data_IF_979991453712
#
_entry.id   IF_979991453712
#
_cell.length_a   1.000
_cell.length_b   1.000
_cell.length_c   1.000
_cell.angle_alpha   90.00
_cell.angle_beta   90.00
_cell.angle_gamma   90.00
#
_symmetry.space_group_name_H-M   'P 1'
#
loop_
_entity.id
_entity.type
_entity.pdbx_description
1 polymer ?
#
# COMPACT_ATOMS: atom_id res chain seq x y z
N UNK A 1 -51.21 41.75 48.80
CA UNK A 1 -50.20 40.63 49.44
C UNK A 1 -50.45 39.42 48.34
N UNK A 2 -49.68 38.62 48.32
CA UNK A 2 -49.24 37.24 47.71
C UNK A 2 -48.32 36.46 47.84
N UNK A 3 -47.48 35.89 48.42
CA UNK A 3 -46.29 35.48 49.41
C UNK A 3 -45.86 34.75 47.82
N UNK A 4 -44.24 34.91 47.66
CA UNK A 4 -43.34 34.64 46.25
C UNK A 4 -43.00 32.91 47.29
N UNK A 5 -43.28 32.21 45.85
CA UNK A 5 -42.60 30.87 46.24
C UNK A 5 -41.27 30.70 44.94
N UNK A 6 -40.27 30.62 45.93
CA UNK A 6 -38.45 30.15 46.20
C UNK A 6 -38.48 29.31 45.42
N UNK A 7 -38.92 29.05 44.12
CA UNK A 7 -38.48 27.55 43.52
C UNK A 7 -37.16 27.55 42.48
N UNK A 8 -36.46 26.99 43.98
CA UNK A 8 -34.94 26.63 43.56
C UNK A 8 -35.06 25.36 43.10
N UNK A 9 -35.09 25.40 41.55
CA UNK A 9 -34.68 24.33 40.60
C UNK A 9 -33.49 23.61 40.90
N UNK A 10 -33.44 22.17 41.82
CA UNK A 10 -32.18 21.52 42.32
C UNK A 10 -32.12 20.96 40.26
N UNK A 11 -30.78 21.04 40.06
CA UNK A 11 -30.25 20.35 38.98
C UNK A 11 -29.97 18.80 39.15
N UNK A 12 -30.65 17.97 38.54
CA UNK A 12 -30.04 16.89 39.12
C UNK A 12 -28.86 17.14 38.75
N UNK A 13 -28.30 16.37 40.12
CA UNK A 13 -26.87 15.44 39.93
C UNK A 13 -26.31 14.65 38.66
N UNK A 14 -25.64 14.76 38.17
CA UNK A 14 -25.31 13.84 36.52
C UNK A 14 -24.62 12.96 37.82
N UNK A 15 -25.17 12.23 38.09
CA UNK A 15 -23.83 10.88 38.55
C UNK A 15 -23.41 10.15 37.36
N UNK A 16 -21.87 10.93 37.50
CA UNK A 16 -21.10 10.53 36.62
C UNK A 16 -20.82 8.72 36.49
N UNK A 17 -21.65 7.81 36.38
CA UNK A 17 -21.27 6.31 36.30
C UNK A 17 -20.27 6.09 35.98
N UNK A 18 -19.14 5.93 36.55
CA UNK A 18 -17.78 5.82 35.71
C UNK A 18 -18.13 4.40 35.86
N UNK A 19 -18.51 3.62 34.58
CA UNK A 19 -18.09 2.25 34.14
C UNK A 19 -17.21 1.89 34.14
N UNK A 20 -16.67 1.47 35.27
CA UNK A 20 -15.72 0.78 35.24
C UNK A 20 -15.65 -0.96 34.03
N UNK A 21 -15.21 -0.43 33.04
CA UNK A 21 -15.07 -1.52 31.90
C UNK A 21 -14.25 -2.62 32.85
N UNK A 22 -15.10 -3.49 33.69
CA UNK A 22 -14.64 -4.61 33.81
C UNK A 22 -14.50 -5.98 32.65
N UNK A 23 -12.96 -5.72 32.35
CA UNK A 23 -12.73 -6.62 31.06
C UNK A 23 -13.05 -8.01 31.25
N UNK A 24 -14.11 -8.28 30.43
CA UNK A 24 -14.44 -9.90 30.35
C UNK A 24 -13.14 -10.92 30.15
N UNK A 25 -12.25 -11.34 30.94
CA UNK A 25 -11.04 -12.14 30.88
C UNK A 25 -10.66 -13.25 29.64
N UNK A 26 -12.12 -13.99 29.55
CA UNK A 26 -12.78 -14.96 29.27
C UNK A 26 -12.42 -13.96 27.70
N UNK A 27 -13.27 -12.61 26.92
CA UNK A 27 -12.88 -12.17 25.86
C UNK A 27 -11.45 -11.94 25.55
N UNK A 28 -10.92 -11.21 26.49
CA UNK A 28 -9.71 -10.91 26.23
C UNK A 28 -8.49 -12.27 25.85
N UNK A 29 -8.49 -13.11 26.39
CA UNK A 29 -7.69 -14.24 26.34
C UNK A 29 -8.18 -15.19 24.22
N UNK A 30 -9.23 -14.52 24.44
CA UNK A 30 -9.72 -15.74 22.81
C UNK A 30 -9.29 -14.24 22.06
N UNK A 31 -9.58 -13.32 22.39
CA UNK A 31 -8.82 -12.25 21.60
C UNK A 31 -7.46 -11.95 21.35
N UNK A 32 -6.52 -12.43 22.24
CA UNK A 32 -5.15 -12.47 22.23
C UNK A 32 -4.81 -14.05 21.28
N UNK A 33 -5.49 -15.30 21.09
CA UNK A 33 -5.56 -16.07 20.52
C UNK A 33 -5.33 -16.08 18.96
N UNK A 34 -6.46 -15.25 18.89
CA UNK A 34 -6.85 -15.24 17.38
C UNK A 34 -5.75 -14.16 17.15
N UNK A 35 -5.49 -12.88 17.58
CA UNK A 35 -4.11 -12.03 17.04
C UNK A 35 -3.11 -12.88 16.53
N UNK A 36 -2.83 -14.15 17.75
CA UNK A 36 -1.26 -15.00 17.54
C UNK A 36 -1.62 -15.77 16.49
N UNK A 37 -2.40 -17.04 16.27
CA UNK A 37 -2.66 -17.31 15.17
C UNK A 37 -2.74 -16.60 13.95
N UNK A 38 -3.50 -15.88 13.92
CA UNK A 38 -3.21 -14.70 12.68
C UNK A 38 -2.48 -14.67 12.33
N UNK A 39 -1.03 -14.06 13.13
CA UNK A 39 0.43 -13.33 12.74
C UNK A 39 1.21 -14.25 13.01
N UNK A 40 1.04 -15.51 13.28
CA UNK A 40 1.75 -16.62 13.21
C UNK A 40 1.70 -17.02 11.75
N UNK A 41 0.53 -17.84 11.76
CA UNK A 41 0.29 -18.38 10.44
C UNK A 41 0.54 -17.80 8.89
N UNK A 42 0.41 -16.39 9.34
CA UNK A 42 0.77 -15.41 8.15
C UNK A 42 1.98 -14.85 8.12
N UNK A 43 3.12 -15.46 9.25
CA UNK A 43 4.33 -15.13 8.91
C UNK A 43 5.07 -16.13 8.98
N UNK A 44 4.15 -17.25 8.82
CA UNK A 44 4.85 -18.46 8.40
C UNK A 44 4.93 -18.35 6.86
N UNK A 45 3.32 -18.09 6.45
CA UNK A 45 2.43 -17.74 4.84
C UNK A 45 3.63 -16.81 3.78
N UNK A 46 4.49 -15.64 5.01
CA UNK A 46 5.18 -14.92 4.38
C UNK A 46 6.25 -15.13 3.27
N UNK A 47 6.68 -16.15 3.97
CA UNK A 47 8.14 -16.79 3.39
C UNK A 47 8.24 -17.62 1.85
N UNK A 48 6.86 -17.88 1.76
CA UNK A 48 6.28 -18.43 0.23
C UNK A 48 4.86 -17.50 -0.35
N UNK A 49 4.68 -17.01 0.25
CA UNK A 49 3.22 -16.40 -0.28
C UNK A 49 3.41 -14.83 0.45
N UNK A 50 4.35 -14.05 0.59
CA UNK A 50 4.32 -12.70 0.67
C UNK A 50 3.06 -11.76 0.80
N UNK A 51 2.27 -11.65 0.02
CA UNK A 51 1.20 -11.23 -0.25
C UNK A 51 0.47 -11.18 0.63
N UNK A 52 -0.26 -12.92 1.14
CA UNK A 52 -1.48 -13.45 1.40
C UNK A 52 -0.45 -13.05 3.15
N UNK A 53 0.44 -13.78 3.62
CA UNK A 53 1.43 -13.38 4.17
C UNK A 53 1.07 -11.71 5.53
N UNK A 54 1.71 -11.26 4.36
CA UNK A 54 1.25 -9.45 4.87
C UNK A 54 -0.10 -9.06 5.53
N UNK A 55 -1.10 -9.91 4.81
CA UNK A 55 -2.72 -9.33 5.22
C UNK A 55 -2.92 -10.26 6.20
N UNK A 56 -2.58 -11.56 6.26
CA UNK A 56 -2.71 -12.63 7.46
C UNK A 56 -1.87 -11.71 8.96
N UNK A 57 -0.69 -11.35 8.74
CA UNK A 57 0.12 -10.85 9.66
C UNK A 57 -0.84 -9.17 10.29
N UNK A 58 -0.96 -8.45 9.19
CA UNK A 58 -1.53 -7.02 9.38
C UNK A 58 -3.32 -7.40 10.18
N UNK A 59 -3.96 -8.40 9.74
CA UNK A 59 -5.45 -8.58 10.50
C UNK A 59 -4.69 -8.63 11.76
N UNK A 60 -4.07 -9.74 11.92
CA UNK A 60 -3.84 -9.76 13.54
C UNK A 60 -2.98 -9.04 14.40
N UNK A 61 -2.20 -8.06 13.67
CA UNK A 61 -1.67 -6.81 14.46
C UNK A 61 -3.06 -6.03 14.66
N UNK A 62 -3.68 -5.70 13.76
CA UNK A 62 -4.86 -4.81 13.95
C UNK A 62 -5.84 -5.58 14.74
N UNK A 63 -6.15 -6.55 14.35
CA UNK A 63 -6.95 -7.39 15.65
C UNK A 63 -6.80 -6.47 16.98
N UNK A 64 -5.50 -7.14 17.20
CA UNK A 64 -4.68 -6.92 18.74
C UNK A 64 -5.39 -5.17 19.10
N UNK A 65 -5.04 -4.40 17.96
CA UNK A 65 -5.11 -2.99 18.72
C UNK A 65 -6.21 -2.92 18.60
N UNK A 66 -7.12 -3.24 17.82
CA UNK A 66 -8.34 -2.76 17.97
C UNK A 66 -9.61 -3.20 18.98
N UNK A 67 -8.85 -4.20 19.32
CA UNK A 67 -9.78 -5.29 20.77
C UNK A 67 -8.74 -4.41 22.21
N UNK A 68 -7.78 -3.62 21.87
CA UNK A 68 -7.60 -2.75 23.11
C UNK A 68 -5.82 -3.91 23.65
N UNK A 69 -6.01 -4.62 23.54
CA UNK A 69 -4.79 -5.61 24.07
C UNK A 69 -3.43 -4.87 24.61
N UNK A 70 -2.73 -4.89 25.72
CA UNK A 70 -2.03 -4.25 26.43
C UNK A 70 -0.72 -4.67 25.54
N UNK A 71 -0.12 -3.81 26.16
CA UNK A 71 1.29 -3.68 25.60
C UNK A 71 2.37 -5.23 26.08
N UNK A 72 2.61 -5.95 26.80
CA UNK A 72 2.82 -7.26 27.24
C UNK A 72 2.25 -8.11 26.13
N UNK A 73 0.43 -8.21 25.86
CA UNK A 73 0.09 -8.85 24.79
C UNK A 73 0.32 -8.73 23.21
N UNK A 74 0.44 -7.26 22.94
CA UNK A 74 1.32 -7.08 21.84
C UNK A 74 3.02 -7.80 21.47
N UNK A 75 3.71 -7.90 22.38
CA UNK A 75 4.85 -8.51 22.29
C UNK A 75 4.31 -9.83 22.19
N UNK A 76 3.81 -10.53 22.44
CA UNK A 76 3.53 -11.97 22.42
C UNK A 76 2.98 -12.16 20.84
N UNK A 77 2.66 -11.18 20.14
CA UNK A 77 1.73 -11.19 19.43
C UNK A 77 3.42 -11.11 18.07
N UNK A 78 4.40 -10.32 18.49
CA UNK A 78 5.64 -10.17 17.57
C UNK A 78 6.58 -11.09 17.58
N UNK A 79 6.18 -11.78 18.95
CA UNK A 79 7.01 -13.23 19.26
C UNK A 79 6.72 -14.08 18.58
N UNK A 80 4.78 -14.39 17.66
CA UNK A 80 4.64 -14.74 17.09
C UNK A 80 4.95 -15.02 15.85
N UNK A 81 4.80 -13.95 15.75
CA UNK A 81 5.91 -14.03 13.94
C UNK A 81 7.25 -13.77 13.99
N UNK A 82 8.10 -13.86 15.00
CA UNK A 82 9.23 -14.23 14.93
C UNK A 82 9.42 -15.63 14.56
N UNK A 83 8.72 -16.81 15.87
CA UNK A 83 8.53 -17.95 15.53
C UNK A 83 7.71 -18.30 14.37
N UNK A 84 7.01 -17.75 13.52
CA UNK A 84 6.45 -17.87 12.31
C UNK A 84 7.44 -18.45 11.02
N UNK A 85 8.32 -16.49 11.32
CA UNK A 85 9.08 -16.33 10.33
C UNK A 85 9.87 -17.87 10.20
N UNK A 86 10.66 -17.63 11.34
CA UNK A 86 11.45 -19.29 11.80
C UNK A 86 11.05 -20.55 11.48
N UNK A 87 9.91 -20.93 11.65
CA UNK A 87 9.18 -22.22 11.25
C UNK A 87 9.04 -22.17 9.16
N UNK A 88 8.62 -20.63 9.07
CA UNK A 88 8.08 -20.86 7.63
C UNK A 88 9.79 -21.04 7.02
N UNK A 89 10.92 -20.62 7.18
CA UNK A 89 12.03 -20.64 6.39
C UNK A 89 12.32 -22.22 7.14
N UNK A 90 12.37 -23.02 7.67
CA UNK A 90 12.27 -24.19 8.02
C UNK A 90 11.51 -25.24 6.72
N UNK A 91 10.42 -24.82 7.09
CA UNK A 91 9.58 -25.58 5.59
C UNK A 91 9.90 -25.38 4.49
N UNK A 92 10.63 -23.53 3.91
CA UNK A 92 10.94 -23.21 2.24
C UNK A 92 12.09 -23.71 1.84
N UNK A 93 13.26 -24.38 3.19
CA UNK A 93 14.76 -24.34 3.68
C UNK A 93 14.93 -23.52 2.54
N UNK A 94 14.46 -22.09 3.13
CA UNK A 94 15.14 -20.69 2.51
C UNK A 94 16.47 -20.63 3.25
N UNK A 95 16.52 -19.56 2.25
CA UNK A 95 18.16 -18.88 2.39
C UNK A 95 17.97 -17.72 3.66
N UNK A 96 19.26 -17.16 4.58
CA UNK A 96 19.26 -16.19 5.26
C UNK A 96 18.61 -14.84 4.58
N UNK A 97 18.56 -14.43 3.10
CA UNK A 97 17.24 -13.60 2.60
C UNK A 97 16.36 -13.95 2.54
N UNK A 98 16.19 -15.27 2.47
CA UNK A 98 14.23 -15.34 2.81
C UNK A 98 13.66 -14.52 3.74
N UNK A 99 14.46 -15.28 5.24
CA UNK A 99 14.40 -14.83 6.50
C UNK A 99 14.80 -13.25 6.72
N UNK A 100 15.43 -12.32 6.13
CA UNK A 100 15.67 -11.22 6.12
C UNK A 100 14.43 -10.27 5.66
N UNK A 101 14.29 -10.65 4.33
CA UNK A 101 13.03 -10.24 3.46
C UNK A 101 11.61 -10.36 4.27
N UNK A 102 11.05 -11.91 4.49
CA UNK A 102 10.08 -11.71 5.19
C UNK A 102 9.99 -11.14 6.60
N UNK A 103 11.14 -11.12 7.30
CA UNK A 103 11.04 -9.91 8.17
C UNK A 103 11.09 -8.35 7.73
N UNK A 104 11.30 -8.32 6.55
CA UNK A 104 10.76 -6.74 6.23
C UNK A 104 9.55 -6.86 5.77
N UNK A 105 8.70 -8.13 5.72
CA UNK A 105 7.47 -8.04 5.73
C UNK A 105 6.27 -8.05 6.61
N UNK A 106 6.87 -8.98 7.13
CA UNK A 106 6.32 -8.48 8.75
C UNK A 106 6.37 -7.35 9.71
N UNK A 107 7.46 -6.37 9.17
CA UNK A 107 7.66 -5.05 10.02
C UNK A 107 6.86 -4.13 8.92
N UNK A 108 6.63 -4.31 7.95
CA UNK A 108 5.73 -3.86 6.76
C UNK A 108 4.20 -4.10 7.01
N UNK A 109 3.80 -5.10 7.29
CA UNK A 109 2.67 -5.60 8.18
C UNK A 109 2.72 -4.93 9.02
N UNK A 110 2.71 -5.08 10.00
CA UNK A 110 3.04 -3.91 11.25
C UNK A 110 2.91 -2.86 11.34
N UNK A 111 3.41 -2.29 10.26
CA UNK A 111 3.23 -0.50 10.25
C UNK A 111 2.00 -0.71 9.59
N UNK A 112 1.35 -1.30 8.84
CA UNK A 112 0.01 -1.01 7.88
C UNK A 112 -0.81 -1.44 8.76
N UNK A 113 -1.16 -2.27 9.22
CA UNK A 113 -1.79 -2.85 10.19
C UNK A 113 -2.30 -1.86 11.05
N UNK A 114 -1.14 -1.15 11.77
CA UNK A 114 -1.08 -0.24 12.86
C UNK A 114 -1.46 0.91 12.34
N UNK A 115 -1.40 1.32 10.81
CA UNK A 115 -1.97 2.83 10.45
C UNK A 115 -3.63 2.28 10.34
N UNK A 116 -3.86 1.34 9.91
CA UNK A 116 -5.32 0.70 9.19
C UNK A 116 -6.09 1.06 10.45
N UNK A 117 -5.60 0.18 11.51
CA UNK A 117 -6.49 -0.04 12.93
C UNK A 117 -6.33 1.62 13.64
N UNK A 118 -5.15 2.62 13.32
CA UNK A 118 -5.31 3.77 13.94
C UNK A 118 -5.98 4.79 13.04
N UNK A 119 -6.47 4.55 11.56
CA UNK A 119 -7.55 5.45 10.39
C UNK A 119 -6.34 6.53 10.24
N UNK A 120 -5.29 6.28 10.10
CA UNK A 120 -4.20 6.95 9.87
C UNK A 120 -3.62 7.16 8.64
N UNK A 121 -3.88 5.78 7.82
CA UNK A 121 -2.99 5.79 6.45
C UNK A 121 -4.05 7.14 5.54
N UNK A 122 -2.55 7.23 5.20
CA UNK A 122 -2.91 8.33 3.48
C UNK A 122 -2.07 8.04 2.66
N UNK A 123 -2.01 8.44 1.28
CA UNK A 123 -1.62 7.91 0.14
C UNK A 123 -0.22 8.57 0.62
N UNK A 124 -0.06 9.42 1.17
CA UNK A 124 1.68 9.77 1.26
C UNK A 124 2.17 8.54 2.31
N UNK A 125 1.82 8.29 3.24
CA UNK A 125 2.30 7.00 4.57
C UNK A 125 2.56 5.66 3.71
N UNK A 126 1.75 5.49 3.06
CA UNK A 126 1.09 4.28 1.72
C UNK A 126 2.80 4.06 1.10
N UNK A 127 2.50 4.99 0.51
CA UNK A 127 3.92 5.58 -0.88
C UNK A 127 5.12 5.12 0.00
N UNK A 128 6.10 6.04 1.46
CA UNK A 128 6.77 6.36 1.25
C UNK A 128 7.34 4.97 2.32
N UNK A 129 6.35 4.12 2.66
CA UNK A 129 6.02 2.49 3.49
C UNK A 129 6.26 1.70 2.16
N UNK A 130 5.68 1.80 0.91
CA UNK A 130 6.33 1.01 -0.33
C UNK A 130 7.79 1.46 -0.81
N UNK A 131 7.62 2.17 -0.96
CA UNK A 131 9.12 2.88 -1.24
C UNK A 131 10.90 2.49 -0.30
N UNK A 132 10.26 2.56 1.36
CA UNK A 132 11.31 1.97 2.33
C UNK A 132 11.08 0.50 1.88
N UNK A 133 10.37 -0.41 1.91
CA UNK A 133 9.97 -1.44 1.61
C UNK A 133 11.10 -1.84 0.20
N UNK A 134 10.66 -0.99 -1.04
CA UNK A 134 11.09 -1.55 -1.93
C UNK A 134 12.48 -1.52 -1.86
N UNK A 135 13.17 -0.04 -1.49
CA UNK A 135 14.90 0.10 -1.06
C UNK A 135 15.54 -1.08 -0.15
N UNK A 136 14.45 -1.79 1.12
CA UNK A 136 15.44 -2.72 1.59
C UNK A 136 15.26 -3.57 0.91
N UNK A 137 14.04 -4.42 -0.29
CA UNK A 137 14.10 -5.61 -0.78
C UNK A 137 15.10 -5.65 -1.69
N UNK A 138 15.82 -4.51 -2.17
CA UNK A 138 16.74 -4.75 -3.20
C UNK A 138 18.06 -4.50 -2.61
N UNK A 139 18.69 -3.59 -1.40
CA UNK A 139 19.47 -3.70 -0.76
C UNK A 139 19.88 -5.42 -0.03
N UNK A 140 18.82 -5.55 0.09
CA UNK A 140 18.54 -7.35 0.86
C UNK A 140 19.58 -8.66 -0.59
N UNK A 141 19.12 -8.34 -1.52
CA UNK A 141 19.35 -8.85 -2.62
C UNK A 141 20.71 -8.73 -2.95
N UNK A 142 20.59 -7.20 -3.83
CA UNK A 142 22.44 -7.12 -3.50
C UNK A 142 23.36 -7.37 -2.60
N UNK A 143 23.27 -6.71 -1.33
CA UNK A 143 23.87 -7.46 -0.16
C UNK A 143 24.17 -8.61 0.09
N UNK A 144 23.34 -9.48 -0.27
CA UNK A 144 23.61 -11.47 -0.36
C UNK A 144 23.87 -11.60 -1.67
N UNK A 145 23.73 -10.98 -2.78
CA UNK A 145 24.18 -11.47 -3.70
C UNK A 145 26.11 -10.87 -3.45
N UNK A 146 26.48 -9.77 -3.49
CA UNK A 146 27.37 -9.52 -2.96
C UNK A 146 28.39 -10.14 -1.44
N UNK A 147 28.04 -10.98 -0.62
CA UNK A 147 28.09 -11.37 0.29
C UNK A 147 28.95 -12.43 -0.13
N UNK A 148 28.16 -13.38 -1.42
CA UNK A 148 28.27 -14.59 -1.98
C UNK A 148 29.64 -14.31 -3.17
N UNK A 149 30.00 -13.24 -3.46
CA UNK A 149 30.70 -12.84 -4.18
C UNK A 149 30.55 -12.43 -5.89
N UNK A 150 29.09 -12.66 -5.69
CA UNK A 150 28.50 -12.30 -6.94
C UNK A 150 27.88 -10.82 -7.11
N UNK A 151 28.44 -10.24 -8.54
CA UNK A 151 27.68 -9.39 -9.21
C UNK A 151 26.29 -9.01 -9.07
N UNK A 152 25.89 -8.46 -8.50
CA UNK A 152 23.91 -8.54 -8.37
C UNK A 152 23.88 -7.90 -9.71
N UNK A 153 24.36 -6.93 -10.21
CA UNK A 153 23.85 -6.42 -12.42
C UNK A 153 23.80 -7.75 -13.01
N UNK A 154 24.75 -8.82 -12.67
CA UNK A 154 25.13 -10.11 -13.51
C UNK A 154 23.98 -10.93 -12.92
N UNK A 155 23.70 -11.38 -11.93
CA UNK A 155 22.38 -12.23 -11.28
C UNK A 155 21.15 -11.83 -12.01
N UNK A 156 21.08 -10.22 -11.40
CA UNK A 156 19.67 -9.95 -12.48
C UNK A 156 19.54 -10.12 -13.84
N UNK A 157 20.83 -9.50 -14.84
CA UNK A 157 20.74 -9.89 -15.67
C UNK A 157 20.02 -11.53 -16.49
N UNK A 158 20.93 -12.54 -15.89
CA UNK A 158 21.11 -13.62 -15.94
C UNK A 158 19.68 -13.85 -15.73
N UNK A 159 18.89 -13.64 -14.57
CA UNK A 159 17.29 -13.67 -13.92
C UNK A 159 16.37 -13.41 -15.16
N UNK A 160 16.79 -12.42 -16.10
CA UNK A 160 16.54 -11.42 -17.21
C UNK A 160 16.24 -12.48 -18.64
N UNK A 161 17.24 -13.05 -18.82
CA UNK A 161 17.57 -13.68 -19.98
C UNK A 161 17.16 -15.23 -19.72
N UNK A 162 16.58 -15.63 -18.66
CA UNK A 162 16.57 -16.97 -18.17
C UNK A 162 15.20 -16.69 -18.12
N UNK A 163 14.02 -15.66 -17.65
CA UNK A 163 12.85 -15.77 -18.02
C UNK A 163 12.34 -15.76 -19.64
N UNK A 164 13.31 -15.01 -20.07
CA UNK A 164 13.04 -14.31 -21.56
C UNK A 164 12.87 -16.16 -22.60
N UNK A 165 14.12 -17.01 -21.79
CA UNK A 165 14.24 -18.50 -22.33
C UNK A 165 13.03 -19.15 -22.39
N UNK A 166 12.37 -19.12 -20.93
CA UNK A 166 11.40 -19.59 -20.43
C UNK A 166 10.14 -19.72 -21.20
N UNK A 167 10.04 -18.25 -21.36
CA UNK A 167 8.81 -17.63 -22.08
C UNK A 167 9.25 -18.34 -23.87
N UNK A 168 9.65 -18.23 -24.24
CA UNK A 168 10.11 -18.76 -25.68
C UNK A 168 10.22 -20.50 -25.86
N UNK A 169 10.54 -20.98 -24.78
CA UNK A 169 9.45 -22.32 -24.55
C UNK A 169 8.28 -23.01 -24.53
N UNK A 170 7.85 -21.90 -23.73
CA UNK A 170 6.57 -22.05 -23.27
C UNK A 170 5.60 -21.48 -24.70
N UNK A 171 5.97 -20.01 -25.06
CA UNK A 171 4.85 -19.19 -26.10
C UNK A 171 5.49 -19.04 -27.37
N UNK A 172 6.24 -19.65 -27.79
CA UNK A 172 7.31 -19.19 -28.90
C UNK A 172 8.35 -18.71 -29.12
N UNK A 173 9.22 -18.99 -30.64
CA UNK A 173 10.44 -18.06 -30.82
C UNK A 173 9.99 -16.59 -30.88
N UNK A 174 8.97 -16.26 -31.76
CA UNK A 174 8.40 -15.03 -32.11
C UNK A 174 8.13 -14.29 -30.65
N UNK A 175 7.53 -14.76 -29.74
CA UNK A 175 7.50 -14.27 -28.63
C UNK A 175 8.87 -13.80 -28.07
N UNK A 176 9.88 -14.94 -27.79
CA UNK A 176 11.22 -14.70 -27.53
C UNK A 176 11.88 -13.63 -28.05
N UNK A 177 11.77 -13.36 -29.83
CA UNK A 177 12.78 -12.32 -30.27
C UNK A 177 11.79 -10.63 -30.08
N UNK A 178 10.30 -10.75 -29.91
CA UNK A 178 9.54 -9.28 -29.67
C UNK A 178 10.22 -9.04 -27.89
N UNK A 179 10.31 -10.06 -26.87
CA UNK A 179 11.38 -9.66 -25.55
C UNK A 179 12.36 -9.29 -25.22
N UNK A 180 13.50 -9.96 -26.30
CA UNK A 180 14.80 -9.59 -26.68
C UNK A 180 14.83 -8.24 -27.50
N UNK A 181 14.20 -8.17 -28.05
CA UNK A 181 14.00 -6.56 -28.81
C UNK A 181 13.86 -5.36 -27.53
N UNK A 182 13.27 -6.31 -26.26
CA UNK A 182 12.81 -4.77 -25.30
C UNK A 182 13.57 -5.28 -23.91
N UNK A 183 14.58 -6.03 -24.16
CA UNK A 183 15.33 -6.32 -23.30
C UNK A 183 16.46 -5.12 -22.36
N UNK A 184 16.55 -4.67 -22.88
CA UNK A 184 17.27 -3.03 -22.65
C UNK A 184 16.00 -2.39 -21.57
N UNK A 185 15.40 -2.43 -21.88
CA UNK A 185 13.53 -1.46 -20.95
C UNK A 185 14.01 -2.90 -19.57
N UNK A 186 13.70 -4.08 -20.40
CA UNK A 186 13.57 -5.22 -18.86
C UNK A 186 14.70 -4.68 -18.21
N UNK A 187 15.74 -4.42 -18.35
CA UNK A 187 17.12 -4.02 -17.59
C UNK A 187 16.66 -2.71 -16.81
N UNK A 188 15.72 -1.96 -17.34
CA UNK A 188 15.55 -0.92 -16.71
C UNK A 188 14.26 -0.70 -15.72
N UNK A 189 13.42 -1.84 -16.00
CA UNK A 189 12.53 -2.11 -14.76
C UNK A 189 12.40 -3.06 -13.55
N UNK A 190 13.62 -3.33 -13.84
CA UNK A 190 14.03 -4.22 -12.65
C UNK A 190 13.46 -4.06 -10.86
N UNK A 191 13.47 -2.53 -10.82
CA UNK A 191 13.47 -1.76 -9.34
C UNK A 191 11.66 -1.41 -9.34
N UNK A 192 11.29 -1.39 -11.04
CA UNK A 192 9.91 -1.18 -10.10
C UNK A 192 9.32 -2.47 -10.21
N UNK A 193 9.78 -3.31 -10.01
CA UNK A 193 9.05 -4.98 -9.78
C UNK A 193 8.97 -4.91 -8.58
N UNK A 194 10.29 -5.01 -7.55
CA UNK A 194 10.01 -4.68 -6.43
C UNK A 194 9.28 -3.11 -5.74
N UNK A 195 8.93 -2.28 -6.10
CA UNK A 195 7.84 -1.11 -5.53
C UNK A 195 6.81 -1.86 -6.32
N UNK A 196 6.12 -2.83 -6.89
CA UNK A 196 5.06 -3.11 -7.30
C UNK A 196 4.91 -4.44 -6.42
N UNK A 197 5.54 -4.99 -6.07
CA UNK A 197 5.79 -6.23 -4.79
C UNK A 197 5.47 -5.47 -3.65
N UNK A 198 6.22 -4.30 -2.77
CA UNK A 198 6.19 -3.72 -1.87
C UNK A 198 4.94 -3.08 -1.82
N UNK A 199 4.28 -2.40 -3.17
CA UNK A 199 2.90 -2.04 -3.26
C UNK A 199 1.86 -3.18 -2.94
N UNK A 200 2.03 -3.89 -3.78
CA UNK A 200 0.97 -5.17 -3.66
C UNK A 200 1.02 -5.70 -1.72
N UNK A 201 1.97 -5.55 -1.46
CA UNK A 201 2.14 -5.98 0.38
C UNK A 201 1.70 -4.59 1.20
N UNK A 202 1.79 -3.51 0.86
CA UNK A 202 0.84 -2.45 1.79
C UNK A 202 -0.60 -2.48 1.63
N UNK A 203 -1.52 -3.01 -0.15
CA UNK A 203 -2.42 -2.83 0.07
C UNK A 203 -3.06 -4.24 0.60
N UNK A 204 -2.07 -5.15 0.58
CA UNK A 204 -2.83 -6.73 1.42
C UNK A 204 -2.56 -6.48 2.72
N UNK A 205 -1.93 -5.56 3.27
CA UNK A 205 -1.53 -5.15 5.04
C UNK A 205 -3.14 -4.06 5.02
N UNK A 206 -3.51 -3.18 4.42
CA UNK A 206 -4.36 -2.56 4.53
C UNK A 206 -5.95 -3.59 4.83
N UNK A 207 -5.97 -4.53 3.42
CA UNK A 207 -6.81 -5.09 3.35
C UNK A 207 -7.57 -6.37 4.54
N UNK A 208 -5.76 -6.48 5.02
CA UNK A 208 -6.54 -7.41 6.72
C UNK A 208 -6.60 -6.82 7.32
N UNK A 209 -6.20 -5.63 7.64
CA UNK A 209 -6.42 -4.34 8.56
C UNK A 209 -8.43 -3.71 8.48
N UNK A 210 -8.35 -4.11 7.27
CA UNK A 210 -9.95 -3.62 7.06
C UNK A 210 -10.86 -4.98 7.61
N UNK A 211 -10.72 -5.66 7.56
CA UNK A 211 -11.34 -6.96 7.78
C UNK A 211 -11.00 -7.29 9.76
N UNK A 212 -10.14 -6.92 10.08
CA UNK A 212 -10.01 -6.89 11.34
C UNK A 212 -11.19 -5.65 12.03
N UNK A 213 -11.19 -4.96 11.87
CA UNK A 213 -12.01 -3.93 12.09
C UNK A 213 -13.60 -4.20 12.20
N UNK A 214 -13.63 -5.24 11.06
CA UNK A 214 -15.52 -6.00 10.65
C UNK A 214 -16.42 -4.83 10.72
N UNK A 215 -17.33 -5.38 9.94
CA UNK A 215 -18.65 -4.13 9.49
C UNK A 215 -19.15 -3.25 10.50
N UNK A 216 -18.85 -3.46 11.53
CA UNK A 216 -19.39 -2.16 12.44
C UNK A 216 -18.61 -0.97 12.82
N UNK A 217 -17.24 -1.16 12.38
CA UNK A 217 -16.04 0.03 12.52
C UNK A 217 -16.89 1.39 11.24
N UNK A 218 -17.58 1.53 11.23
CA UNK A 218 -18.48 2.93 10.70
C UNK A 218 -17.17 3.62 9.71
N UNK A 219 -16.51 2.73 9.13
CA UNK A 219 -15.94 2.93 7.97
C UNK A 219 -16.81 4.00 6.90
N UNK A 220 -16.44 5.02 6.67
CA UNK A 220 -17.51 5.57 5.35
C UNK A 220 -16.85 4.82 4.11
N UNK A 221 -17.81 4.40 3.16
CA UNK A 221 -17.07 3.91 1.79
C UNK A 221 -16.37 5.12 1.37
N UNK A 222 -14.91 4.00 1.09
CA UNK A 222 -14.06 5.01 -0.17
C UNK A 222 -14.90 5.62 -1.13
N UNK A 223 -14.53 7.00 -1.20
CA UNK A 223 -15.11 7.70 -2.04
C UNK A 223 -14.14 7.98 -3.28
N UNK A 224 -14.08 6.90 -4.06
CA UNK A 224 -13.28 7.52 -5.25
C UNK A 224 -13.08 8.65 -5.40
N UNK A 225 -14.44 9.41 -5.93
CA UNK A 225 -14.64 10.82 -5.91
C UNK A 225 -13.64 12.06 -5.62
N UNK A 226 -13.79 11.58 -3.97
CA UNK A 226 -13.08 12.62 -2.89
C UNK A 226 -11.70 12.30 -3.02
N UNK A 227 -10.70 11.45 -3.87
CA UNK A 227 -9.50 11.11 -3.94
C UNK A 227 -8.60 12.35 -4.62
N UNK A 228 -7.76 13.00 -4.27
CA UNK A 228 -6.94 13.99 -4.97
C UNK A 228 -5.49 13.84 -4.72
N UNK A 229 -4.48 14.01 -6.18
CA UNK A 229 -3.60 13.70 -5.69
C UNK A 229 -2.60 14.59 -5.21
N UNK A 230 -1.81 14.02 -4.33
CA UNK A 230 -0.98 14.84 -3.18
C UNK A 230 0.32 15.58 -4.15
N UNK A 231 0.81 16.71 -3.62
CA UNK A 231 1.64 17.89 -4.35
C UNK A 231 2.65 16.95 -4.50
N UNK A 232 3.59 16.58 -3.91
CA UNK A 232 4.70 15.71 -3.83
C UNK A 232 4.66 14.71 -5.01
N UNK A 233 3.81 14.66 -5.40
CA UNK A 233 3.56 13.49 -7.09
C UNK A 233 4.13 14.00 -8.14
N UNK A 234 3.92 15.48 -8.15
CA UNK A 234 4.37 16.37 -9.22
C UNK A 234 5.32 16.29 -9.13
N UNK A 235 6.43 16.79 -8.27
CA UNK A 235 7.63 17.39 -8.01
C UNK A 235 8.22 15.71 -8.28
N UNK A 236 7.73 14.33 -7.48
CA UNK A 236 8.28 12.57 -8.04
C UNK A 236 8.68 12.96 -9.22
N UNK A 237 7.49 13.02 -9.91
CA UNK A 237 7.46 13.41 -11.69
C UNK A 237 8.38 13.88 -12.69
N UNK A 238 8.27 14.81 -12.12
CA UNK A 238 9.28 16.12 -12.92
C UNK A 238 10.88 15.28 -12.43
N UNK A 239 11.15 15.00 -10.94
CA UNK A 239 12.41 14.11 -10.71
C UNK A 239 12.91 12.99 -11.54
N UNK A 240 11.86 11.92 -11.35
CA UNK A 240 11.63 10.33 -12.06
C UNK A 240 11.88 10.98 -13.44
N UNK A 241 11.54 11.94 -14.07
CA UNK A 241 11.49 12.04 -16.24
C UNK A 241 13.28 13.06 -16.30
N UNK A 242 13.32 13.72 -15.31
CA UNK A 242 14.89 14.18 -15.61
C UNK A 242 16.04 13.36 -15.12
N UNK A 243 15.48 12.26 -13.61
CA UNK A 243 16.43 11.43 -14.02
C UNK A 243 16.74 10.30 -15.07
N UNK A 244 15.27 9.99 -15.21
CA UNK A 244 15.45 9.19 -16.78
C UNK A 244 15.79 9.51 -18.08
N UNK A 245 15.99 10.98 -18.48
CA UNK A 245 16.50 11.74 -19.15
C UNK A 245 17.49 11.77 -19.32
N UNK A 246 17.95 12.65 -18.09
CA UNK A 246 19.60 13.05 -18.31
C UNK A 246 20.53 12.12 -17.31
N UNK A 247 19.60 10.67 -16.62
CA UNK A 247 20.71 9.90 -16.21
C UNK A 247 22.06 9.38 -16.63
N UNK A 248 22.40 9.40 -18.01
CA UNK A 248 23.30 9.34 -19.01
C UNK A 248 24.66 10.67 -18.40
N UNK A 249 24.23 11.39 -17.93
CA UNK A 249 25.56 12.47 -17.52
C UNK A 249 26.09 11.60 -16.01
N UNK A 250 25.35 10.89 -15.83
CA UNK A 250 26.55 9.81 -14.20
C UNK A 250 27.11 8.75 -14.57
N UNK A 251 27.57 8.48 -16.31
CA UNK A 251 28.55 8.10 -15.98
C UNK A 251 28.26 6.33 -16.04
N UNK A 252 29.32 6.05 -15.05
CA UNK A 252 28.91 4.16 -14.66
C UNK A 252 27.67 4.13 -13.76
N UNK A 253 27.09 5.26 -13.06
CA UNK A 253 25.63 5.10 -12.46
C UNK A 253 24.93 4.89 -13.60
N UNK A 254 24.97 5.39 -14.71
CA UNK A 254 23.68 6.23 -15.67
C UNK A 254 22.89 5.02 -15.75
N UNK A 255 23.09 3.76 -15.96
CA UNK A 255 21.42 2.52 -16.20
C UNK A 255 20.77 2.60 -14.76
N UNK A 256 21.84 2.62 -13.32
CA UNK A 256 20.78 2.97 -12.14
C UNK A 256 20.27 3.92 -12.07
N UNK A 257 20.27 5.06 -12.69
CA UNK A 257 19.88 6.44 -12.65
C UNK A 257 18.58 6.08 -13.57
N UNK A 258 18.94 6.30 -14.86
CA UNK A 258 17.56 5.58 -15.46
C UNK A 258 16.77 4.82 -14.64
N UNK A 259 16.93 3.77 -14.53
CA UNK A 259 16.22 2.98 -14.27
C UNK A 259 15.07 3.31 -12.35
N UNK A 260 16.03 3.94 -12.00
CA UNK A 260 15.17 4.42 -10.54
C UNK A 260 14.66 5.62 -11.22
N UNK A 261 14.62 6.37 -12.45
CA UNK A 261 13.78 7.56 -13.15
C UNK A 261 12.67 7.30 -13.21
N UNK A 262 13.22 5.79 -14.23
CA UNK A 262 11.98 5.15 -14.93
C UNK A 262 10.60 4.70 -13.62
N UNK A 263 11.49 3.70 -12.35
CA UNK A 263 10.80 3.58 -11.68
C UNK A 263 9.81 4.53 -11.09
N UNK A 264 10.31 5.37 -10.78
CA UNK A 264 9.99 7.08 -9.84
C UNK A 264 8.34 7.34 -10.72
N UNK A 265 8.77 7.30 -12.62
CA UNK A 265 7.84 8.10 -12.72
C UNK A 265 6.16 6.60 -13.30
N UNK A 266 6.64 5.15 -12.88
CA UNK A 266 5.54 4.57 -13.08
C UNK A 266 5.33 4.09 -12.07
N UNK A 267 5.71 4.82 -10.99
CA UNK A 267 5.31 4.43 -9.47
C UNK A 267 4.09 5.49 -9.15
N UNK A 268 4.89 6.82 -9.50
CA UNK A 268 3.75 8.15 -9.18
C UNK A 268 2.62 7.90 -10.42
N UNK A 269 3.11 7.58 -11.77
CA UNK A 269 1.66 7.38 -12.66
C UNK A 269 0.48 6.26 -12.28
N UNK A 270 0.51 5.63 -10.65
CA UNK A 270 -0.53 4.92 -10.29
C UNK A 270 -1.42 6.11 -9.21
N UNK A 271 -1.12 6.91 -9.27
CA UNK A 271 -1.34 8.40 -8.13
C UNK A 271 -2.27 9.09 -9.06
N UNK A 272 -2.06 9.46 -10.36
CA UNK A 272 -2.65 9.93 -11.09
C UNK A 272 -3.95 9.20 -11.62
N UNK A 273 -3.36 7.88 -12.33
CA UNK A 273 -3.97 7.03 -12.75
C UNK A 273 -5.49 6.60 -11.53
N UNK A 274 -5.08 6.89 -9.93
CA UNK A 274 -6.46 6.71 -9.25
C UNK A 274 -7.25 7.92 -9.05
N UNK A 275 -6.50 8.98 -9.98
CA UNK A 275 -7.27 10.71 -10.00
C UNK A 275 -7.67 10.82 -11.15
N UNK A 276 -7.08 10.36 -12.43
CA UNK A 276 -8.12 9.80 -13.36
C UNK A 276 -9.42 9.31 -13.27
N UNK A 277 -9.10 8.20 -12.43
CA UNK A 277 -10.44 7.31 -12.72
C UNK A 277 -11.37 8.18 -11.15
N UNK A 278 -11.33 8.84 -10.16
CA UNK A 278 -11.98 9.86 -9.66
C UNK A 278 -12.61 10.89 -10.56
N UNK A 279 -12.09 10.98 -11.47
CA UNK A 279 -12.46 12.48 -12.33
C UNK A 279 -13.69 11.54 -13.19
N UNK A 280 -13.22 10.61 -13.95
CA UNK A 280 -14.34 9.41 -14.35
C UNK A 280 -15.56 9.20 -13.43
N UNK A 281 -15.29 8.77 -12.61
CA UNK A 281 -16.59 8.68 -11.72
C UNK A 281 -17.23 10.00 -11.61
N UNK A 282 -16.68 10.79 -11.07
CA UNK A 282 -17.28 11.94 -10.70
C UNK A 282 -18.07 12.75 -12.37
N UNK A 283 -17.80 12.16 -13.46
CA UNK A 283 -18.41 12.46 -14.53
C UNK A 283 -19.71 11.67 -14.84
N UNK A 284 -19.29 10.49 -14.50
CA UNK A 284 -20.77 9.47 -14.58
C UNK A 284 -21.85 10.04 -13.64
N UNK A 285 -21.69 9.98 -11.98
CA UNK A 285 -22.44 10.56 -11.86
C UNK A 285 -23.19 12.25 -11.83
N UNK A 286 -22.44 12.98 -12.45
CA UNK A 286 -22.49 13.81 -12.94
C UNK A 286 -23.88 14.05 -13.77
N UNK A 287 -23.54 13.30 -14.56
CA UNK A 287 -24.74 13.46 -15.99
C UNK A 287 -25.53 12.08 -15.95
N UNK A 288 -25.22 11.36 -14.79
CA UNK A 288 -26.79 10.40 -14.59
C UNK A 288 -26.16 8.72 -15.37
N UNK A 289 -25.30 8.70 -15.62
CA UNK A 289 -24.32 7.45 -16.84
C UNK A 289 -25.32 5.92 -16.23
N UNK A 290 -25.41 5.76 -16.75
CA UNK A 290 -26.20 3.64 -16.47
C UNK A 290 -25.09 2.75 -16.13
N UNK A 291 -25.50 1.98 -15.38
CA UNK A 291 -24.30 0.67 -14.89
C UNK A 291 -23.13 0.35 -16.13
N UNK A 292 -24.73 0.04 -17.11
CA UNK A 292 -23.80 -0.50 -18.66
C UNK A 292 -23.00 0.36 -19.12
N UNK A 293 -23.17 1.38 -19.56
CA UNK A 293 -21.96 2.74 -19.94
C UNK A 293 -20.92 2.88 -19.17
N UNK A 294 -21.30 2.76 -18.14
CA UNK A 294 -19.78 3.33 -17.02
C UNK A 294 -18.75 1.99 -16.78
N UNK A 295 -19.33 0.74 -17.25
CA UNK A 295 -18.19 -0.76 -17.47
C UNK A 295 -18.02 -0.18 -18.72
N UNK A 296 -18.95 -0.15 -20.03
CA UNK A 296 -17.80 -0.28 -21.28
C UNK A 296 -17.25 0.85 -21.32
N UNK A 297 -17.50 2.27 -20.54
CA UNK A 297 -16.34 3.05 -20.77
C UNK A 297 -14.95 2.94 -19.65
N UNK A 298 -14.97 2.22 -18.99
CA UNK A 298 -14.32 1.71 -17.68
C UNK A 298 -13.35 0.59 -18.40
N UNK A 299 -13.66 -0.26 -19.55
CA UNK A 299 -12.78 -1.39 -20.41
C UNK A 299 -12.37 -0.54 -21.37
N UNK A 300 -12.84 0.39 -21.92
CA UNK A 300 -12.08 1.13 -22.79
C UNK A 300 -11.78 2.28 -22.32
N UNK A 301 -11.26 2.88 -21.18
CA UNK A 301 -10.48 3.77 -20.30
C UNK A 301 -9.31 3.00 -20.25
N UNK A 302 -9.36 1.51 -19.61
CA UNK A 302 -8.18 0.42 -18.97
C UNK A 302 -7.65 0.21 -20.62
N UNK A 303 -8.11 0.20 -21.67
CA UNK A 303 -7.51 -0.66 -22.85
C UNK A 303 -6.83 0.73 -23.23
N UNK A 304 -7.26 1.91 -22.58
CA UNK A 304 -6.34 3.12 -23.42
C UNK A 304 -5.29 3.59 -22.53
N UNK A 305 -5.55 3.31 -20.97
CA UNK A 305 -4.93 3.41 -20.24
C UNK A 305 -3.53 2.45 -20.48
N UNK A 306 -3.88 1.16 -20.92
CA UNK A 306 -2.42 0.38 -21.10
C UNK A 306 -1.75 0.97 -22.30
N UNK A 307 -2.04 1.23 -23.16
CA UNK A 307 -1.62 2.19 -24.98
C UNK A 307 -1.05 2.89 -25.07
N UNK A 308 -1.56 4.31 -23.81
CA UNK A 308 -1.33 5.89 -24.43
C UNK A 308 -1.71 6.66 -22.84
N UNK A 309 -1.62 6.06 -22.03
CA UNK A 309 -1.77 6.23 -20.39
C UNK A 309 -3.13 7.32 -20.26
N UNK A 310 -4.05 7.33 -21.05
CA UNK A 310 -5.19 8.37 -21.25
C UNK A 310 -5.57 8.49 -20.12
N UNK A 311 -6.01 8.13 -18.87
CA UNK A 311 -6.72 7.86 -17.89
C UNK A 311 -5.82 8.41 -16.41
N UNK A 312 -4.16 7.99 -16.60
CA UNK A 312 -3.27 9.30 -15.89
C UNK A 312 -2.97 10.29 -16.11
N UNK A 313 -3.03 10.58 -17.45
CA UNK A 313 -2.91 12.06 -18.13
C UNK A 313 -4.09 12.63 -18.00
N UNK A 314 -4.89 12.26 -17.68
CA UNK A 314 -6.49 12.89 -18.03
C UNK A 314 -6.09 13.46 -15.94
N UNK A 315 -5.82 12.51 -14.84
CA UNK A 315 -5.15 12.98 -13.93
C UNK A 315 -4.44 13.95 -13.51
N UNK A 316 -3.25 13.79 -14.32
CA UNK A 316 -2.35 14.64 -14.43
C UNK A 316 -3.01 15.79 -14.57
N UNK A 317 -3.96 16.48 -15.85
CA UNK A 317 -4.50 17.20 -16.06
C UNK A 317 -5.37 18.05 -14.70
N UNK A 318 -6.06 16.96 -14.44
CA UNK A 318 -7.05 17.77 -13.09
C UNK A 318 -6.21 17.83 -11.94
N UNK A 319 -5.26 17.85 -11.83
CA UNK A 319 -4.21 18.16 -10.69
C UNK A 319 -4.25 19.84 -11.36
N UNK A 320 -3.96 20.24 -12.63
CA UNK A 320 -4.28 21.82 -12.55
C UNK A 320 -5.00 22.34 -12.85
N UNK A 321 -6.47 21.79 -13.40
CA UNK A 321 -7.52 21.92 -14.17
C UNK A 321 -8.88 22.35 -12.76
N UNK A 322 -8.53 21.07 -12.10
CA UNK A 322 -9.57 21.15 -10.60
C UNK A 322 -11.16 20.80 -11.40
N UNK A 323 -11.26 19.84 -12.15
CA UNK A 323 -12.24 19.87 -12.95
C UNK A 323 -13.69 19.35 -11.91
N UNK A 324 -13.09 18.84 -10.58
CA UNK A 324 -14.04 18.91 -9.79
C UNK A 324 -14.23 19.54 -8.77
N UNK A 325 -13.86 20.99 -8.82
CA UNK A 325 -13.53 21.86 -7.96
C UNK A 325 -13.36 21.44 -6.41
N UNK A 326 -12.69 20.73 -6.08
CA UNK A 326 -12.49 20.28 -4.73
C UNK A 326 -11.97 21.49 -3.76
N UNK A 327 -10.70 21.87 -4.68
CA UNK A 327 -9.93 22.85 -3.99
C UNK A 327 -10.90 24.38 -3.91
N UNK A 328 -11.22 24.30 -4.68
CA UNK A 328 -12.14 25.68 -4.67
C UNK A 328 -13.17 25.67 -3.52
N UNK A 329 -13.48 24.80 -2.77
CA UNK A 329 -14.95 24.37 -1.91
C UNK A 329 -14.18 24.73 -0.56
N UNK A 330 -12.44 24.53 0.08
CA UNK A 330 -11.67 24.40 1.10
C UNK A 330 -11.63 26.27 1.08
N UNK A 331 -11.74 27.25 0.47
CA UNK A 331 -11.49 28.68 0.47
C UNK A 331 -13.14 28.80 0.94
N UNK A 332 -14.17 28.30 1.01
CA UNK A 332 -15.43 28.89 1.27
C UNK A 332 -15.84 28.85 2.74
N UNK A 333 -15.58 27.21 3.15
CA UNK A 333 -15.86 27.33 4.68
C UNK A 333 -14.60 27.77 5.53
N UNK A 334 -13.91 28.70 5.47
CA UNK A 334 -13.22 29.48 6.20
C UNK A 334 -13.95 30.81 6.52
N UNK A 335 -14.81 31.46 5.62
CA UNK A 335 -14.95 32.96 5.42
C UNK A 335 -16.20 32.79 6.38
N UNK A 336 -17.34 31.83 6.79
CA UNK A 336 -18.77 31.61 7.25
C UNK A 336 -18.68 31.64 8.97
N UNK A 337 -17.46 31.69 9.66
CA UNK A 337 -16.91 31.82 10.94
C UNK A 337 -16.53 32.85 11.55
N UNK A 338 -16.48 33.97 11.04
CA UNK A 338 -16.43 35.12 12.02
C UNK A 338 -17.70 35.93 11.83
#
# INVERSE_FOLDING_TARGET
MGPGGDGRDEAPEKETSIVRYGGNRQGDSRNLVTALLWAGLGSVAVTGLSVIGVAMVAYGVSFAQVNGLSRPRKALVALACAVGLALGLLWVQGTAAVLVKGAVDCALAWVVGSLAAGRRATVTTDYAVAAVACAAYIAIDFGFAALAGLDGAAVLTQAISSAVDEAASTYGLDVAAQLRSFSWLLGLLWPFGYFVLAGMNVLAGHYGGFLARGPSAGTAPWRPVAFDSPSWSVVALIVGVALFAFGGVFGAGAQVAQAIGLTCVLAVRFVFLMDGYAVLTWWFNRHGVGCLLRILVLVVAIDLEVTFFVVSLLGLVDFWADFRRMRAGDGRSGAQGE
#
